data_IF_276576760080
#
_entry.id   IF_276576760080
#
_cell.length_a   1.000
_cell.length_b   1.000
_cell.length_c   1.000
_cell.angle_alpha   90.00
_cell.angle_beta   90.00
_cell.angle_gamma   90.00
#
_symmetry.space_group_name_H-M   'P 1'
#
loop_
_entity.id
_entity.type
_entity.pdbx_description
1 polymer ?
#
# COMPACT_ATOMS: atom_id res chain seq x y z
N UNK A 1 -23.40 -6.42 9.64
CA UNK A 1 -22.53 -5.33 9.83
C UNK A 1 -21.95 -4.94 8.07
N UNK A 2 -22.57 -4.08 7.49
CA UNK A 2 -22.06 -3.91 5.97
C UNK A 2 -20.46 -3.20 6.06
N UNK A 3 -19.67 -4.01 5.48
CA UNK A 3 -18.40 -3.70 5.70
C UNK A 3 -17.42 -2.54 5.17
N UNK A 4 -17.14 -1.90 5.58
CA UNK A 4 -16.37 -0.80 5.55
C UNK A 4 -15.67 -0.80 4.49
N UNK A 5 -14.93 0.56 3.92
CA UNK A 5 -13.79 0.41 2.30
C UNK A 5 -12.60 0.77 3.46
N UNK A 6 -11.35 0.34 3.19
CA UNK A 6 -10.23 1.28 3.91
C UNK A 6 -10.66 2.74 3.62
N UNK A 7 -10.18 3.57 3.68
CA UNK A 7 -9.25 4.88 3.40
C UNK A 7 -8.16 4.47 2.88
N UNK A 8 -8.13 5.06 0.91
CA UNK A 8 -6.93 5.19 0.03
C UNK A 8 -6.23 6.48 0.04
N UNK A 9 -4.50 6.15 0.36
CA UNK A 9 -3.77 7.56 -0.15
C UNK A 9 -3.93 8.35 -1.88
N UNK A 10 -3.78 9.27 -1.98
CA UNK A 10 -3.37 9.87 -2.98
C UNK A 10 -1.91 9.90 -2.50
N UNK A 11 -1.06 10.58 -4.36
CA UNK A 11 -0.05 10.51 -4.17
C UNK A 11 0.98 12.26 -3.20
N UNK A 12 1.32 12.41 -2.66
CA UNK A 12 1.66 13.35 -1.78
C UNK A 12 2.25 14.52 -2.72
N UNK A 13 2.60 14.67 -4.26
CA UNK A 13 2.55 15.42 -5.31
C UNK A 13 1.22 15.74 -5.92
N UNK A 14 -0.01 15.14 -5.80
CA UNK A 14 -1.12 15.39 -6.03
C UNK A 14 -2.09 16.77 -6.01
N UNK A 15 -1.94 17.20 -4.42
CA UNK A 15 -1.83 18.32 -3.88
C UNK A 15 -1.38 18.84 -3.15
N UNK A 16 -0.83 20.17 -2.65
CA UNK A 16 -0.41 20.96 -1.50
C UNK A 16 -1.12 20.45 -0.26
N UNK A 17 -0.06 20.01 0.61
CA UNK A 17 -0.35 20.01 2.43
C UNK A 17 -0.24 20.98 2.97
N UNK A 18 -1.66 21.30 3.56
CA UNK A 18 -1.55 22.61 4.15
C UNK A 18 -0.93 22.55 5.65
N UNK A 19 0.30 22.49 6.01
CA UNK A 19 1.20 22.83 7.30
C UNK A 19 1.05 23.50 8.28
N UNK A 20 0.19 24.59 7.98
CA UNK A 20 -0.29 25.38 9.37
C UNK A 20 -1.51 24.68 10.15
N UNK A 21 -2.18 23.40 9.69
CA UNK A 21 -2.31 22.60 10.87
C UNK A 21 -1.53 21.54 10.53
N UNK A 22 -1.88 20.66 12.30
CA UNK A 22 -1.05 19.36 12.14
C UNK A 22 -1.04 18.21 11.57
N UNK A 23 -0.12 17.81 10.83
CA UNK A 23 0.35 16.74 9.96
C UNK A 23 1.19 15.97 10.61
N UNK A 24 0.78 14.72 10.71
CA UNK A 24 1.59 13.39 10.72
C UNK A 24 2.17 12.35 9.93
N UNK A 25 3.28 12.01 10.48
CA UNK A 25 3.99 11.23 9.63
C UNK A 25 4.01 9.70 9.87
N UNK A 26 3.60 8.60 9.05
CA UNK A 26 3.92 7.06 9.58
C UNK A 26 5.03 6.88 8.26
N UNK A 27 5.89 5.64 9.25
CA UNK A 27 6.45 5.24 7.79
C UNK A 27 5.18 4.44 6.88
N UNK A 28 5.71 3.89 5.69
CA UNK A 28 4.93 3.37 4.77
C UNK A 28 5.59 1.84 4.82
N UNK A 29 4.45 0.93 5.27
CA UNK A 29 5.09 -0.75 5.09
C UNK A 29 4.70 -1.07 3.77
N UNK A 30 6.16 -1.75 3.70
CA UNK A 30 5.51 -2.29 1.94
C UNK A 30 5.08 -4.38 2.45
N UNK A 31 3.45 -4.10 2.65
CA UNK A 31 3.15 -5.24 3.42
C UNK A 31 1.79 -5.61 3.04
N UNK A 32 0.72 -6.17 3.50
CA UNK A 32 -1.00 -6.71 2.62
C UNK A 32 -1.90 -6.09 3.88
N UNK A 33 -2.48 -4.68 2.82
CA UNK A 33 -3.53 -4.31 3.98
C UNK A 33 -5.03 -5.15 4.62
N UNK A 34 -5.06 -5.03 5.69
CA UNK A 34 -5.91 -5.79 6.56
C UNK A 34 -6.41 -5.07 8.01
N UNK A 35 -7.58 -5.36 7.32
CA UNK A 35 -8.70 -4.80 8.41
C UNK A 35 -9.20 -5.79 9.41
N UNK A 36 -9.20 -5.37 10.67
CA UNK A 36 -10.01 -6.78 11.73
C UNK A 36 -10.98 -5.78 12.42
N UNK A 37 -12.04 -6.95 12.21
CA UNK A 37 -13.27 -6.24 13.09
C UNK A 37 -13.89 -7.62 14.13
N UNK A 38 -14.97 -7.16 14.95
CA UNK A 38 -15.74 -7.82 15.30
C UNK A 38 -16.85 -8.63 14.51
N UNK A 39 -17.22 -10.12 14.53
CA UNK A 39 -18.20 -10.40 14.07
C UNK A 39 -19.25 -11.30 15.17
N UNK A 40 -20.51 -10.99 15.12
CA UNK A 40 -21.07 -11.59 16.55
C UNK A 40 -21.41 -12.98 16.23
N UNK A 41 -21.29 -13.99 17.28
CA UNK A 41 -21.20 -15.53 16.92
C UNK A 41 -22.92 -15.61 17.23
N UNK A 42 -23.19 -16.73 16.68
CA UNK A 42 -24.80 -17.31 17.28
C UNK A 42 -24.63 -17.38 18.72
N UNK A 43 -25.84 -17.41 19.07
CA UNK A 43 -26.35 -17.62 20.04
C UNK A 43 -25.87 -16.62 21.37
N UNK A 44 -25.64 -15.20 20.85
CA UNK A 44 -25.13 -14.37 22.00
C UNK A 44 -23.91 -14.86 22.65
N UNK A 45 -23.26 -15.40 21.96
CA UNK A 45 -21.67 -16.10 22.94
C UNK A 45 -20.58 -15.21 22.35
N UNK A 46 -20.85 -14.15 22.36
CA UNK A 46 -19.94 -12.69 22.26
C UNK A 46 -19.61 -11.90 20.39
N UNK A 47 -18.14 -12.13 20.56
CA UNK A 47 -17.92 -12.07 19.34
C UNK A 47 -16.33 -11.97 19.07
N UNK A 48 -16.18 -12.55 17.55
CA UNK A 48 -14.43 -12.93 17.38
C UNK A 48 -14.56 -11.88 16.16
N UNK A 49 -12.57 -11.79 16.32
CA UNK A 49 -12.53 -11.21 15.56
C UNK A 49 -12.14 -11.75 14.30
N UNK A 50 -12.09 -10.98 13.12
CA UNK A 50 -12.30 -11.71 11.68
C UNK A 50 -11.67 -10.37 10.68
N UNK A 51 -10.51 -10.80 9.93
CA UNK A 51 -9.41 -10.15 9.01
C UNK A 51 -10.19 -10.36 7.87
N UNK A 52 -10.02 -8.70 6.68
CA UNK A 52 -10.40 -9.06 5.58
C UNK A 52 -9.11 -8.00 4.94
N UNK A 53 -8.87 -8.37 3.36
CA UNK A 53 -8.15 -7.91 2.78
C UNK A 53 -9.09 -6.42 2.47
N UNK A 54 -8.14 -5.68 1.41
CA UNK A 54 -8.71 -4.28 1.33
C UNK A 54 -10.17 -4.52 0.27
N UNK A 55 -10.42 -5.75 -1.01
CA UNK A 55 -11.03 -5.86 -1.71
C UNK A 55 -12.18 -6.98 -1.26
N UNK A 56 -11.90 -7.36 0.49
CA UNK A 56 -13.01 -7.97 1.17
C UNK A 56 -13.01 -9.76 1.02
N UNK A 57 -11.42 -9.87 0.74
CA UNK A 57 -11.22 -11.78 0.64
C UNK A 57 -10.84 -11.60 2.08
N UNK A 58 -11.54 -12.47 3.13
CA UNK A 58 -10.72 -13.15 4.61
C UNK A 58 -9.48 -13.95 4.17
N UNK A 59 -9.00 -13.16 5.54
CA UNK A 59 -7.35 -13.62 5.62
C UNK A 59 -7.43 -14.67 6.35
N UNK A 60 -7.04 -16.29 6.31
CA UNK A 60 -7.33 -17.29 7.07
C UNK A 60 -5.86 -17.62 7.88
N UNK A 61 -5.13 -17.33 7.40
CA UNK A 61 -3.79 -18.16 7.90
C UNK A 61 -3.07 -16.94 9.03
N UNK A 62 -3.83 -15.76 9.85
CA UNK A 62 -3.50 -15.58 10.81
C UNK A 62 -3.85 -15.40 12.27
N UNK A 63 -4.64 -16.79 12.48
CA UNK A 63 -4.85 -16.96 13.42
C UNK A 63 -4.33 -16.47 15.08
N UNK A 64 -3.25 -16.89 14.77
CA UNK A 64 -2.26 -16.36 16.19
C UNK A 64 -2.63 -14.21 16.26
N UNK A 65 -2.78 -13.72 15.48
CA UNK A 65 -2.84 -12.57 15.54
C UNK A 65 -4.42 -12.43 15.79
N UNK A 66 -5.60 -12.79 15.65
CA UNK A 66 -6.82 -12.75 15.92
C UNK A 66 -7.39 -13.34 17.38
N UNK A 67 -6.75 -14.59 17.60
CA UNK A 67 -6.67 -15.48 19.43
C UNK A 67 -6.30 -14.05 20.11
N UNK A 68 -5.17 -13.67 19.73
CA UNK A 68 -4.36 -12.47 21.03
C UNK A 68 -5.45 -11.32 20.91
N UNK A 69 -6.75 -10.83 19.64
CA UNK A 69 -7.07 -9.22 19.90
C UNK A 69 -8.08 -10.17 20.34
N UNK A 70 -9.10 -11.09 20.45
CA UNK A 70 -10.50 -11.72 21.03
C UNK A 70 -10.66 -11.34 22.26
N UNK A 71 -9.89 -10.56 23.25
CA UNK A 71 -10.36 -9.74 24.55
C UNK A 71 -10.42 -8.22 24.15
N UNK A 72 -9.83 -8.06 23.33
CA UNK A 72 -10.22 -6.02 22.65
C UNK A 72 -11.02 -6.42 21.60
N UNK A 73 -12.20 -7.11 21.13
CA UNK A 73 -12.85 -7.40 20.08
C UNK A 73 -14.40 -7.67 21.25
N UNK A 74 -13.59 -8.58 22.37
CA UNK A 74 -15.09 -8.72 23.45
C UNK A 74 -15.56 -7.20 23.83
N UNK A 75 -14.26 -6.50 24.23
CA UNK A 75 -14.77 -5.25 24.91
C UNK A 75 -14.93 -3.94 23.82
N UNK A 76 -14.62 -3.92 22.81
CA UNK A 76 -14.73 -2.95 21.56
C UNK A 76 -15.54 -3.62 20.21
N UNK A 77 -16.38 -4.54 20.39
CA UNK A 77 -17.42 -4.73 19.06
C UNK A 77 -17.40 -4.09 18.10
N UNK A 78 -17.23 -2.64 18.11
CA UNK A 78 -17.67 -2.01 17.14
C UNK A 78 -16.72 -1.41 16.03
N UNK A 79 -15.31 -1.11 16.92
CA UNK A 79 -14.67 -1.28 16.56
C UNK A 79 -13.36 -1.52 15.08
N UNK A 80 -13.14 -0.96 14.02
CA UNK A 80 -12.30 -1.98 13.15
C UNK A 80 -10.83 -1.42 12.89
N UNK A 81 -10.27 -2.15 13.16
CA UNK A 81 -8.93 -1.89 13.01
C UNK A 81 -8.45 -1.96 11.47
N UNK A 82 -7.23 -0.81 11.25
CA UNK A 82 -6.35 -0.79 10.00
C UNK A 82 -5.32 -0.91 9.87
N UNK A 83 -4.53 -1.42 9.58
CA UNK A 83 -3.68 -1.57 9.69
C UNK A 83 -2.66 -2.48 8.51
N UNK A 84 -1.33 -3.09 8.80
CA UNK A 84 -0.86 -3.80 7.47
C UNK A 84 -0.70 -5.25 8.08
N UNK A 85 -0.43 -6.27 7.22
CA UNK A 85 0.41 -7.67 7.61
C UNK A 85 1.72 -7.59 7.43
N UNK A 86 2.73 -7.44 8.15
CA UNK A 86 3.88 -6.53 7.72
C UNK A 86 4.38 -8.09 8.38
N UNK A 87 6.37 -7.38 8.47
CA UNK A 87 7.74 -7.49 9.38
C UNK A 87 8.46 -7.16 8.70
N UNK A 88 9.39 -6.42 9.63
CA UNK A 88 10.64 -5.67 9.03
C UNK A 88 11.48 -6.17 8.90
N UNK A 89 11.74 -7.10 9.46
CA UNK A 89 12.79 -8.28 9.25
C UNK A 89 13.16 -9.10 8.36
N UNK A 90 11.64 -8.89 7.22
CA UNK A 90 11.37 -9.34 5.79
C UNK A 90 11.13 -8.24 4.98
N UNK A 91 11.41 -6.97 5.20
CA UNK A 91 10.68 -5.75 4.43
C UNK A 91 11.45 -5.89 2.96
N UNK A 92 12.70 -6.73 2.66
CA UNK A 92 13.75 -7.08 1.60
C UNK A 92 12.46 -8.51 0.80
N UNK A 93 11.77 -8.82 1.43
CA UNK A 93 11.02 -10.20 1.13
C UNK A 93 9.48 -10.25 1.25
N UNK A 94 8.76 -9.10 0.53
CA UNK A 94 7.67 -8.77 0.43
C UNK A 94 6.91 -10.33 0.36
N UNK A 95 7.31 -10.92 -0.99
CA UNK A 95 6.56 -12.35 -1.41
C UNK A 95 6.93 -13.21 -0.16
N UNK A 96 7.22 -13.47 0.64
CA UNK A 96 7.34 -14.40 2.13
C UNK A 96 5.95 -13.89 2.70
N UNK A 97 6.07 -12.66 3.22
CA UNK A 97 4.62 -11.95 3.66
C UNK A 97 3.16 -12.70 2.89
N UNK A 98 3.19 -12.39 1.63
CA UNK A 98 2.16 -12.95 0.89
C UNK A 98 2.36 -14.24 1.13
N UNK A 99 2.57 -14.96 0.61
CA UNK A 99 3.03 -16.49 0.84
C UNK A 99 2.06 -16.84 2.18
N UNK A 100 2.52 -16.61 3.02
CA UNK A 100 2.04 -16.86 4.06
C UNK A 100 0.18 -16.50 4.14
N UNK A 101 0.26 -15.04 4.23
CA UNK A 101 -1.37 -14.28 4.18
C UNK A 101 -2.22 -15.09 2.84
N UNK A 102 -2.08 -15.43 2.03
CA UNK A 102 -2.99 -16.07 0.99
C UNK A 102 -3.04 -17.46 1.01
N UNK A 103 -2.61 -17.95 1.79
CA UNK A 103 -3.04 -19.19 2.38
C UNK A 103 -4.75 -19.16 2.65
N UNK A 104 -5.51 -19.79 1.81
CA UNK A 104 -6.87 -20.17 2.32
C UNK A 104 -7.24 -21.58 2.48
N UNK A 105 -6.94 -22.49 2.66
CA UNK A 105 -6.55 -24.08 3.11
C UNK A 105 -5.24 -23.94 4.01
N UNK A 106 -5.16 -23.09 4.91
CA UNK A 106 -3.93 -23.75 5.68
C UNK A 106 -3.54 -24.51 6.49
N UNK A 107 -2.35 -25.51 6.45
CA UNK A 107 -2.16 -26.58 7.39
C UNK A 107 -1.39 -26.30 8.51
N UNK A 108 -1.27 -26.50 9.72
CA UNK A 108 -0.57 -26.74 10.84
C UNK A 108 0.63 -26.39 10.80
N UNK A 109 1.28 -26.66 9.62
CA UNK A 109 3.00 -26.00 9.23
C UNK A 109 2.70 -24.74 8.65
N UNK A 110 1.87 -24.15 7.83
CA UNK A 110 1.64 -22.90 7.39
C UNK A 110 0.96 -21.97 8.65
N UNK A 111 0.56 -21.84 9.86
CA UNK A 111 -0.21 -21.57 11.06
C UNK A 111 0.84 -21.28 11.53
N UNK A 112 2.01 -21.86 12.08
CA UNK A 112 3.03 -22.09 12.35
C UNK A 112 4.04 -21.23 11.58
N UNK A 113 4.60 -21.31 10.62
CA UNK A 113 5.17 -20.51 9.98
C UNK A 113 4.51 -18.96 10.08
N UNK A 114 3.22 -18.81 9.40
CA UNK A 114 2.91 -17.14 9.79
C UNK A 114 2.70 -16.81 10.91
N UNK A 115 2.62 -17.86 12.43
CA UNK A 115 2.62 -16.98 13.79
C UNK A 115 4.13 -16.84 13.66
N UNK A 116 5.38 -17.05 13.51
CA UNK A 116 6.65 -16.91 13.41
C UNK A 116 7.11 -15.26 12.33
N UNK A 117 6.34 -15.15 11.46
CA UNK A 117 6.34 -14.41 10.60
C UNK A 117 5.85 -12.88 10.11
N UNK A 118 4.31 -13.58 10.42
CA UNK A 118 3.32 -12.59 10.02
C UNK A 118 2.93 -11.80 11.71
N UNK A 119 3.21 -9.98 11.19
CA UNK A 119 2.71 -9.67 12.61
C UNK A 119 1.86 -8.54 11.73
N UNK A 120 0.48 -7.99 12.83
CA UNK A 120 -0.15 -6.87 12.68
C UNK A 120 0.15 -5.46 12.63
N UNK A 121 0.40 -4.88 12.16
CA UNK A 121 0.78 -3.36 12.29
C UNK A 121 -0.20 -2.56 12.27
N UNK A 122 -0.75 -1.93 13.35
CA UNK A 122 -2.15 -1.26 12.98
C UNK A 122 -1.54 0.52 12.95
N UNK A 123 -2.44 1.10 12.08
CA UNK A 123 -1.69 2.12 11.77
C UNK A 123 -2.88 3.31 11.87
N UNK A 124 -4.41 2.73 12.25
CA UNK A 124 -5.32 3.37 12.82
C UNK A 124 -6.50 2.30 12.63
N UNK A 125 -7.64 3.56 13.26
CA UNK A 125 -8.94 2.55 13.12
C UNK A 125 -10.11 3.11 12.22
N UNK A 126 -10.92 2.36 11.70
CA UNK A 126 -12.17 3.23 10.72
C UNK A 126 -13.34 4.07 11.68
N UNK A 127 -12.80 5.45 12.18
CA UNK A 127 -14.11 5.97 12.60
C UNK A 127 -14.28 7.25 12.03
N UNK A 128 -15.22 7.55 11.48
CA UNK A 128 -16.00 8.69 10.46
C UNK A 128 -15.90 10.10 11.38
N UNK A 129 -16.21 10.31 12.93
CA UNK A 129 -16.34 11.03 13.59
C UNK A 129 -14.64 11.13 14.42
N UNK A 130 -14.10 10.88 14.56
CA UNK A 130 -12.86 10.94 15.48
C UNK A 130 -11.65 11.67 14.86
N UNK A 131 -10.91 12.64 14.98
CA UNK A 131 -10.08 12.60 14.28
C UNK A 131 -8.50 12.11 13.77
N UNK A 132 -7.65 12.22 13.17
CA UNK A 132 -6.60 11.46 13.14
C UNK A 132 -5.64 11.54 14.83
N UNK A 133 -5.49 12.24 15.32
CA UNK A 133 -4.82 12.19 16.21
C UNK A 133 -6.07 11.43 17.50
N UNK A 134 -6.52 11.81 17.48
CA UNK A 134 -7.88 11.15 18.86
C UNK A 134 -7.57 9.83 17.75
N UNK A 135 -7.88 9.12 17.11
CA UNK A 135 -7.67 7.96 16.51
C UNK A 135 -5.87 7.42 16.92
N UNK A 136 -5.15 7.99 16.44
CA UNK A 136 -3.78 7.51 16.83
C UNK A 136 -3.58 7.26 18.34
N UNK A 137 -4.25 8.09 18.94
CA UNK A 137 -4.18 8.22 20.79
C UNK A 137 -4.97 6.53 21.31
N UNK A 138 -6.00 6.68 20.33
CA UNK A 138 -6.70 4.95 20.65
C UNK A 138 -6.11 3.99 20.44
N UNK A 139 -5.32 3.67 19.02
CA UNK A 139 -4.34 2.54 18.58
C UNK A 139 -3.04 3.13 20.05
N UNK A 140 -2.85 3.43 19.94
CA UNK A 140 -1.67 3.55 21.00
C UNK A 140 -1.64 3.07 22.13
N UNK A 141 -3.00 3.42 22.48
CA UNK A 141 -3.45 3.39 24.47
C UNK A 141 -3.88 1.93 24.18
N UNK A 142 -4.30 1.56 23.02
CA UNK A 142 -5.14 0.03 23.67
C UNK A 142 -4.58 -1.12 22.93
N UNK A 143 -4.09 -1.37 21.74
CA UNK A 143 -3.36 -1.95 20.85
C UNK A 143 -1.56 -2.47 21.36
N UNK A 144 -0.96 -1.90 22.13
CA UNK A 144 0.88 -2.18 22.76
C UNK A 144 0.77 -3.72 23.03
N UNK A 145 -0.11 -4.65 24.03
CA UNK A 145 0.14 -5.69 24.77
C UNK A 145 -0.19 -7.06 24.01
N UNK A 146 -0.87 -7.00 22.65
CA UNK A 146 -1.37 -7.79 21.68
C UNK A 146 -0.21 -8.96 21.31
N UNK A 147 0.10 -9.96 21.64
CA UNK A 147 0.67 -10.92 20.26
C UNK A 147 1.32 -10.63 19.53
N UNK A 148 1.66 -10.50 18.30
CA UNK A 148 1.51 -10.37 16.86
C UNK A 148 1.33 -8.79 16.73
N UNK A 149 0.55 -8.39 17.31
CA UNK A 149 0.39 -6.74 17.37
C UNK A 149 1.32 -5.59 17.31
N UNK A 150 1.58 -4.81 16.09
CA UNK A 150 2.51 -3.57 16.52
C UNK A 150 1.41 -2.04 16.27
N UNK A 151 1.85 -1.37 17.45
CA UNK A 151 1.36 -0.05 17.03
C UNK A 151 2.53 0.61 15.88
N UNK A 152 1.68 1.52 14.54
CA UNK A 152 3.20 2.06 14.31
C UNK A 152 3.54 3.25 14.24
N UNK A 153 4.68 3.51 14.35
CA UNK A 153 4.80 4.70 14.91
C UNK A 153 4.12 5.80 14.40
N UNK A 154 3.89 7.21 14.55
CA UNK A 154 3.59 8.54 14.79
C UNK A 154 4.17 9.68 15.09
N UNK A 155 4.56 10.06 14.10
CA UNK A 155 5.31 11.49 14.67
C UNK A 155 4.57 13.17 13.72
N UNK A 156 4.53 13.60 14.60
CA UNK A 156 3.95 15.21 14.04
C UNK A 156 5.12 15.63 12.91
N UNK A 157 4.96 16.56 12.13
CA UNK A 157 5.82 16.73 11.29
C UNK A 157 5.08 18.31 10.67
N UNK A 158 5.54 19.49 11.39
CA UNK A 158 5.13 20.82 11.42
C UNK A 158 5.50 21.19 9.93
N UNK A 159 6.38 21.52 9.26
CA UNK A 159 6.48 21.66 8.01
C UNK A 159 6.85 20.54 6.95
N UNK A 160 6.99 20.89 5.34
CA UNK A 160 7.38 19.96 4.31
C UNK A 160 8.67 19.76 4.33
N UNK A 161 9.78 20.51 5.09
CA UNK A 161 11.07 20.72 4.87
C UNK A 161 11.35 19.72 6.26
N UNK A 162 10.28 19.04 7.39
CA UNK A 162 10.69 18.46 7.96
C UNK A 162 10.03 16.79 7.78
N UNK A 163 8.81 17.36 6.57
CA UNK A 163 8.64 15.74 6.43
C UNK A 163 9.48 15.26 5.50
N UNK A 164 10.60 15.81 4.55
CA UNK A 164 11.37 15.55 3.36
C UNK A 164 12.61 14.93 4.11
N UNK A 165 12.62 15.28 5.64
CA UNK A 165 14.01 14.90 6.86
C UNK A 165 13.08 13.44 7.02
N UNK A 166 12.04 13.30 7.14
CA UNK A 166 11.66 12.32 8.13
C UNK A 166 11.32 11.27 7.20
N UNK A 167 11.00 11.58 5.94
CA UNK A 167 10.72 10.66 4.26
C UNK A 167 12.31 9.80 4.60
N UNK A 168 13.39 10.52 4.49
CA UNK A 168 14.36 10.73 3.97
C UNK A 168 14.92 9.09 4.90
N UNK A 169 14.73 9.38 6.49
CA UNK A 169 14.77 8.72 7.46
C UNK A 169 14.13 7.27 7.34
N UNK A 170 13.01 7.89 7.16
CA UNK A 170 11.91 6.18 6.71
C UNK A 170 12.53 5.11 5.53
N UNK A 171 13.34 5.59 4.51
CA UNK A 171 13.77 5.29 3.65
C UNK A 171 15.03 4.61 4.37
N UNK A 172 15.77 5.26 4.75
CA UNK A 172 17.08 4.93 5.36
C UNK A 172 17.01 3.84 6.53
N UNK A 173 16.09 3.67 6.94
CA UNK A 173 15.25 2.92 7.83
C UNK A 173 14.85 1.49 7.24
N UNK A 174 14.75 1.40 5.81
CA UNK A 174 14.45 0.16 4.69
C UNK A 174 12.76 -0.01 4.53
N UNK A 175 12.18 1.25 5.29
CA UNK A 175 10.53 1.15 4.23
C UNK A 175 10.44 1.74 2.86
N UNK A 176 9.41 1.15 2.74
CA UNK A 176 9.14 1.93 1.04
C UNK A 176 8.50 3.69 0.86
N UNK A 177 8.69 4.21 1.87
CA UNK A 177 8.26 5.60 1.88
C UNK A 177 7.68 6.07 3.10
N UNK A 178 6.66 7.08 3.15
CA UNK A 178 6.01 7.46 4.10
C UNK A 178 4.79 7.88 4.10
N UNK A 179 4.15 7.71 4.95
CA UNK A 179 2.67 7.99 4.60
C UNK A 179 2.30 9.61 5.77
N UNK A 180 1.51 10.07 5.02
CA UNK A 180 1.45 11.42 5.61
C UNK A 180 -0.11 11.66 5.95
N UNK A 181 -0.50 12.08 7.10
CA UNK A 181 -2.08 12.58 7.66
C UNK A 181 -2.28 13.61 7.80
N UNK A 182 -3.41 14.64 7.38
CA UNK A 182 -3.94 14.85 7.85
C UNK A 182 -5.06 15.18 9.37
N UNK A 183 -4.96 16.35 10.27
CA UNK A 183 -5.79 15.45 11.31
C UNK A 183 -7.42 15.86 11.09
N UNK A 184 -7.62 15.05 10.10
CA UNK A 184 -8.94 15.22 10.00
C UNK A 184 -9.74 13.56 10.06
N UNK A 185 -10.70 13.44 10.28
CA UNK A 185 -12.11 11.88 10.09
C UNK A 185 -11.98 10.97 9.28
N UNK A 186 -11.62 9.86 9.51
CA UNK A 186 -11.11 8.67 8.48
C UNK A 186 -12.78 8.53 7.19
N UNK A 187 -12.19 8.58 6.22
CA UNK A 187 -12.88 8.56 5.11
C UNK A 187 -12.73 7.29 3.92
N UNK A 188 -13.97 7.02 4.21
CA UNK A 188 -13.94 5.38 4.01
C UNK A 188 -14.17 5.38 2.12
N UNK A 189 -13.14 6.04 1.72
CA UNK A 189 -12.62 6.08 0.02
C UNK A 189 -11.15 6.82 -0.18
N UNK A 190 -10.91 7.04 -1.32
CA UNK A 190 -9.73 7.65 -1.74
C UNK A 190 -9.86 9.05 -1.11
N UNK A 191 -8.69 9.53 -0.62
CA UNK A 191 -9.09 10.88 0.19
C UNK A 191 -7.01 11.45 0.33
N UNK A 192 -7.52 13.07 0.25
CA UNK A 192 -6.45 13.80 0.53
C UNK A 192 -5.86 13.50 2.13
N UNK A 193 -6.67 14.01 2.68
CA UNK A 193 -6.51 13.39 4.32
C UNK A 193 -4.97 12.43 4.76
N UNK A 194 -5.29 11.36 3.16
CA UNK A 194 -3.98 10.42 3.20
C UNK A 194 -3.16 10.37 2.32
N UNK A 195 -2.01 10.86 2.50
CA UNK A 195 -1.11 11.01 1.19
C UNK A 195 0.18 9.83 1.67
N UNK A 196 0.19 9.24 0.42
CA UNK A 196 1.42 8.11 0.23
C UNK A 196 2.94 9.49 -0.15
N UNK A 197 4.22 9.36 0.39
CA UNK A 197 5.14 10.29 -0.33
C UNK A 197 5.94 8.83 -0.26
N UNK A 198 6.51 8.89 -1.68
CA UNK A 198 7.09 7.69 -2.15
C UNK A 198 8.01 8.21 -3.54
N UNK A 199 9.69 8.08 -3.14
CA UNK A 199 10.42 8.26 -4.57
C UNK A 199 10.59 7.33 -5.27
N UNK A 200 10.23 7.33 -6.43
CA UNK A 200 10.37 7.18 -7.72
C UNK A 200 12.35 7.11 -8.48
N UNK A 201 12.47 6.53 -9.18
CA UNK A 201 13.92 6.32 -9.80
C UNK A 201 13.26 6.44 -11.49
N UNK A 202 14.28 7.13 -12.18
CA UNK A 202 14.07 7.25 -13.59
C UNK A 202 15.25 6.08 -14.42
N UNK A 203 14.68 5.74 -15.62
CA UNK A 203 15.83 4.76 -16.16
C UNK A 203 15.66 4.40 -17.04
N UNK A 204 16.17 4.14 -18.04
CA UNK A 204 16.00 4.01 -19.88
C UNK A 204 15.78 2.52 -20.15
N UNK A 205 15.17 2.35 -21.00
CA UNK A 205 15.10 0.97 -22.07
C UNK A 205 14.53 1.26 -23.44
N UNK A 206 15.13 0.41 -24.50
CA UNK A 206 14.48 0.59 -25.86
C UNK A 206 13.11 -0.11 -25.88
N UNK A 207 12.17 0.53 -26.56
CA UNK A 207 10.53 0.04 -26.65
C UNK A 207 10.97 -0.89 -27.70
N UNK A 208 10.94 -2.42 -27.61
CA UNK A 208 10.70 -3.35 -28.39
C UNK A 208 9.22 -3.86 -29.34
N UNK A 209 8.04 -3.64 -28.39
CA UNK A 209 6.85 -3.75 -28.62
C UNK A 209 6.33 -3.13 -27.83
N UNK A 210 4.18 -2.99 -28.50
CA UNK A 210 3.38 -2.41 -27.19
C UNK A 210 2.08 -3.21 -27.13
N UNK A 211 1.13 -2.67 -26.15
CA UNK A 211 0.15 -3.56 -25.89
C UNK A 211 -1.25 -2.70 -25.92
N UNK A 212 -2.17 -3.53 -26.75
CA UNK A 212 -3.66 -1.88 -26.75
C UNK A 212 -4.35 -2.13 -25.04
N UNK A 213 -4.71 -1.03 -24.45
CA UNK A 213 -5.36 -0.92 -23.94
C UNK A 213 -6.55 -1.83 -23.66
N UNK A 214 -6.97 -2.47 -22.46
CA UNK A 214 -8.42 -3.52 -22.33
C UNK A 214 -9.39 -2.13 -21.93
N UNK A 215 -10.57 -3.17 -22.05
CA UNK A 215 -11.86 -2.97 -21.95
C UNK A 215 -12.10 -0.84 -22.55
N UNK A 216 -12.82 -0.47 -21.64
CA UNK A 216 -12.81 1.16 -21.89
C UNK A 216 -11.81 1.89 -22.54
N UNK A 217 -10.75 1.26 -23.01
CA UNK A 217 -9.08 1.88 -23.07
C UNK A 217 -8.48 1.15 -24.66
N UNK A 218 -9.65 0.37 -25.35
CA UNK A 218 -10.39 -0.04 -26.15
C UNK A 218 -9.36 0.75 -27.32
N UNK A 219 -8.69 0.75 -28.46
CA UNK A 219 -7.94 1.69 -29.56
C UNK A 219 -6.97 2.77 -28.96
N UNK A 220 -6.48 2.73 -27.85
CA UNK A 220 -5.64 3.42 -27.30
C UNK A 220 -4.34 2.35 -26.88
N UNK A 221 -2.94 2.83 -26.58
CA UNK A 221 -1.64 2.41 -26.37
C UNK A 221 -2.11 1.84 -24.70
N UNK A 222 -1.95 0.32 -24.19
CA UNK A 222 -2.10 0.04 -22.72
C UNK A 222 -0.91 0.56 -22.36
N UNK A 223 0.04 0.00 -22.89
CA UNK A 223 1.73 -0.33 -22.56
C UNK A 223 2.56 -0.42 -23.31
N UNK A 224 3.74 -0.14 -23.35
CA UNK A 224 4.83 -0.60 -24.14
C UNK A 224 6.00 -1.65 -23.43
N UNK A 225 6.33 -2.74 -24.35
CA UNK A 225 7.58 -3.34 -23.81
C UNK A 225 8.68 -3.09 -24.36
N UNK A 226 9.44 -3.06 -23.29
CA UNK A 226 10.81 -2.96 -23.30
C UNK A 226 12.33 -3.51 -22.75
N UNK A 227 13.27 -3.31 -23.39
CA UNK A 227 14.50 -4.08 -23.05
C UNK A 227 15.33 -3.49 -22.12
N UNK A 228 15.57 -3.38 -20.79
CA UNK A 228 16.80 -2.30 -20.56
C UNK A 228 18.08 -2.54 -21.19
N UNK A 229 19.30 -2.44 -21.16
CA UNK A 229 20.80 -2.36 -20.86
C UNK A 229 21.38 -3.94 -20.51
N UNK A 230 20.39 -4.06 -18.96
CA UNK A 230 20.94 -5.46 -18.95
C UNK A 230 20.59 -6.71 -19.57
N UNK A 231 19.45 -6.40 -20.36
CA UNK A 231 18.53 -6.89 -21.13
C UNK A 231 17.08 -7.69 -20.36
N UNK A 232 17.26 -7.21 -19.86
CA UNK A 232 15.62 -7.57 -18.60
C UNK A 232 14.42 -6.66 -19.49
N UNK A 233 13.48 -7.74 -20.10
CA UNK A 233 12.83 -7.12 -20.52
C UNK A 233 10.96 -7.30 -19.67
N UNK A 234 10.53 -6.02 -19.67
CA UNK A 234 9.40 -5.19 -18.92
C UNK A 234 8.40 -4.64 -20.18
N UNK A 235 7.49 -4.32 -19.24
CA UNK A 235 6.28 -3.89 -19.62
C UNK A 235 6.11 -2.27 -19.10
N UNK A 236 6.14 -1.09 -19.32
CA UNK A 236 5.46 0.06 -18.91
C UNK A 236 4.73 0.69 -19.62
N UNK A 237 3.20 0.80 -18.58
CA UNK A 237 1.94 1.39 -18.65
C UNK A 237 2.35 2.41 -19.16
N UNK A 238 1.40 2.97 -20.14
CA UNK A 238 1.30 4.51 -20.05
C UNK A 238 -0.31 5.12 -19.59
N UNK A 239 0.30 6.61 -18.88
CA UNK A 239 -0.68 6.95 -17.93
C UNK A 239 -0.72 8.56 -18.54
N UNK A 240 -2.17 8.62 -19.40
CA UNK A 240 -2.47 9.90 -20.19
C UNK A 240 -3.89 10.45 -20.12
N UNK A 241 -4.50 11.29 -20.64
CA UNK A 241 -5.45 11.05 -21.10
C UNK A 241 -5.97 10.42 -22.12
N UNK A 242 -6.93 10.28 -22.53
CA UNK A 242 -7.39 9.18 -23.58
C UNK A 242 -7.30 9.12 -24.71
N UNK A 243 -7.02 10.82 -25.27
CA UNK A 243 -7.25 11.78 -26.58
C UNK A 243 -5.78 11.32 -26.77
N UNK A 244 -4.43 11.74 -25.73
CA UNK A 244 -2.97 11.53 -26.22
C UNK A 244 -3.21 10.06 -26.23
N UNK A 245 -3.41 9.55 -25.42
CA UNK A 245 -3.49 7.25 -25.73
C UNK A 245 -3.63 7.03 -27.36
N UNK A 246 -4.48 7.48 -27.49
CA UNK A 246 -5.15 7.35 -28.78
C UNK A 246 -4.44 7.92 -30.08
N UNK A 247 -3.82 9.13 -29.60
CA UNK A 247 -2.60 9.18 -30.77
C UNK A 247 -1.40 8.37 -30.72
N UNK A 248 -0.89 8.29 -29.70
CA UNK A 248 0.09 7.50 -29.32
C UNK A 248 0.24 5.61 -30.05
N UNK A 249 -1.40 5.23 -29.82
CA UNK A 249 -1.75 4.17 -30.26
C UNK A 249 -1.41 3.97 -32.12
N UNK A 250 -2.13 5.34 -32.66
CA UNK A 250 -1.84 5.64 -34.22
C UNK A 250 -0.81 5.77 -34.81
N UNK A 251 0.04 5.99 -34.30
CA UNK A 251 1.83 6.07 -33.93
C UNK A 251 2.92 4.56 -33.44
N UNK A 252 1.88 3.58 -33.07
CA UNK A 252 2.54 2.76 -32.35
C UNK A 252 3.55 2.17 -33.10
N UNK A 253 4.25 2.00 -34.40
CA UNK A 253 4.73 1.30 -35.32
C UNK A 253 6.21 2.31 -34.72
N UNK A 254 6.07 3.84 -34.60
CA UNK A 254 6.75 4.74 -35.11
C UNK A 254 8.12 5.04 -33.52
N UNK A 255 6.91 4.10 -32.55
CA UNK A 255 7.94 4.05 -31.12
C UNK A 255 8.90 3.00 -31.14
N UNK A 256 8.62 1.71 -31.88
CA UNK A 256 9.08 0.49 -31.61
C UNK A 256 11.04 0.63 -32.23
N UNK A 257 11.77 0.67 -31.42
CA UNK A 257 13.54 0.92 -31.56
C UNK A 257 14.26 2.48 -30.72
N UNK A 258 12.56 3.20 -30.46
CA UNK A 258 12.90 4.19 -29.49
C UNK A 258 13.33 4.28 -28.31
N UNK A 259 14.63 4.76 -27.58
CA UNK A 259 14.66 4.58 -26.14
C UNK A 259 13.76 5.77 -25.43
N UNK A 260 13.16 5.09 -24.70
CA UNK A 260 12.03 5.58 -23.57
C UNK A 260 12.63 6.09 -22.03
N UNK A 261 12.40 6.85 -21.72
CA UNK A 261 12.70 7.32 -20.44
C UNK A 261 11.44 6.57 -19.48
N UNK A 262 11.31 5.70 -18.46
CA UNK A 262 10.37 5.43 -17.45
C UNK A 262 10.59 5.59 -15.75
N UNK A 263 9.79 5.68 -15.38
CA UNK A 263 10.18 5.69 -13.62
C UNK A 263 10.01 4.48 -13.09
N UNK A 264 10.28 3.90 -12.09
CA UNK A 264 10.14 2.65 -11.62
C UNK A 264 10.05 3.26 -9.75
N UNK A 265 9.74 2.14 -9.29
CA UNK A 265 10.06 2.26 -7.44
C UNK A 265 11.23 1.55 -7.33
N UNK A 266 11.26 0.50 -7.10
CA UNK A 266 12.39 -0.73 -6.93
C UNK A 266 13.31 -1.40 -7.85
N UNK A 267 13.75 -2.47 -7.77
CA UNK A 267 14.10 -3.45 -8.62
C UNK A 267 14.00 -4.93 -7.41
N UNK A 268 13.14 -5.82 -8.09
CA UNK A 268 13.04 -7.18 -7.07
C UNK A 268 14.15 -8.02 -7.11
N UNK A 269 14.40 -8.74 -6.50
CA UNK A 269 15.18 -9.63 -6.04
C UNK A 269 16.19 -10.69 -7.70
N UNK A 270 14.68 -10.82 -8.21
CA UNK A 270 14.53 -11.18 -10.02
C UNK A 270 15.43 -10.16 -11.03
N UNK A 271 15.73 -9.14 -10.10
CA UNK A 271 15.89 -7.72 -11.43
C UNK A 271 14.93 -6.94 -12.26
N UNK A 272 13.36 -7.53 -11.81
CA UNK A 272 12.80 -7.24 -12.38
C UNK A 272 12.28 -5.77 -11.80
N UNK A 273 11.42 -4.75 -12.99
CA UNK A 273 11.52 -3.24 -12.12
C UNK A 273 9.58 -3.58 -11.35
N UNK A 274 9.73 -3.27 -10.33
CA UNK A 274 8.32 -3.08 -9.54
C UNK A 274 7.51 -1.41 -10.01
N UNK A 275 6.51 -1.56 -10.57
CA UNK A 275 5.76 -0.42 -10.85
C UNK A 275 6.46 0.51 -11.89
N UNK A 276 7.29 -0.13 -12.70
CA UNK A 276 7.82 0.73 -13.94
C UNK A 276 6.49 1.53 -15.01
N UNK A 277 6.66 2.77 -15.46
CA UNK A 277 5.83 3.92 -15.64
C UNK A 277 6.48 4.34 -16.96
N UNK A 278 5.80 4.49 -17.97
CA UNK A 278 6.48 4.96 -19.31
C UNK A 278 6.41 6.70 -18.76
N UNK A 279 7.32 7.17 -19.23
CA UNK A 279 7.32 8.92 -18.75
C UNK A 279 7.59 9.64 -20.05
N UNK A 280 8.71 9.57 -20.86
CA UNK A 280 8.89 9.95 -22.50
C UNK A 280 9.47 9.51 -23.29
N UNK A 281 10.05 9.55 -24.27
CA UNK A 281 10.43 8.81 -25.29
C UNK A 281 11.65 10.16 -25.48
N UNK A 282 13.04 9.71 -25.12
CA UNK A 282 14.16 10.28 -25.31
C UNK A 282 14.33 10.76 -27.01
N UNK A 283 14.08 12.19 -27.27
CA UNK A 283 14.71 12.65 -28.52
C UNK A 283 16.22 13.36 -28.50
N UNK A 284 17.21 12.77 -28.50
CA UNK A 284 18.11 13.45 -28.55
C UNK A 284 18.95 13.83 -29.46
N UNK A 285 18.47 14.51 -30.73
CA UNK A 285 19.17 15.39 -31.64
C UNK A 285 20.51 16.44 -31.00
#
# INVERSE_FOLDING_TARGET
MMRKKPMLAYPVSDKPIDYTKPVFMQPKLDGVRCLIQAEKLPFDMGYEPVAYSRTGKQWKNIDHILQSLTPFFQANPNVILDGELYNHALRDDFEKIISCVRKTKPTDADRAESRKLVQFHCYDIVDETLTFEERCKFVFDNLRDYYGVRTVPTIVTPTESQAKVNHARNLDSGYEGSILRTNDTYQCKRSHSLRKFKDFHDAEAVITDWVEGKGKRVGTIGKFMAIDADGNTFGMPVMDNFKKLQTMFKEMQGWVGKEATFTYFERTKANSYRHPLFKAIRDYE
#
